data_IF_812166330748
#
_entry.id   IF_812166330748
#
_cell.length_a   1.000
_cell.length_b   1.000
_cell.length_c   1.000
_cell.angle_alpha   90.00
_cell.angle_beta   90.00
_cell.angle_gamma   90.00
#
_symmetry.space_group_name_H-M   'P 1'
#
loop_
_entity.id
_entity.type
_entity.pdbx_description
1 polymer ?
#
# COMPACT_ATOMS: atom_id res chain seq x y z
N UNK A 1 -15.20 4.52 -21.39
CA UNK A 1 -14.27 5.56 -19.97
C UNK A 1 -13.09 6.38 -21.01
N UNK A 2 -12.98 6.38 -22.25
CA UNK A 2 -11.76 7.12 -22.43
C UNK A 2 -12.29 8.62 -22.61
N UNK A 3 -13.55 8.91 -22.95
CA UNK A 3 -14.27 10.29 -22.87
C UNK A 3 -14.13 10.34 -21.54
N UNK A 4 -14.38 9.60 -20.73
CA UNK A 4 -14.74 9.96 -18.71
C UNK A 4 -13.11 10.46 -18.93
N UNK A 5 -11.81 10.12 -18.73
CA UNK A 5 -10.86 10.44 -18.24
C UNK A 5 -10.41 11.20 -19.20
N UNK A 6 -10.13 11.53 -20.28
CA UNK A 6 -10.04 13.15 -21.55
C UNK A 6 -10.38 14.61 -20.51
N UNK A 7 -11.39 14.62 -19.84
CA UNK A 7 -11.63 14.94 -19.15
C UNK A 7 -10.85 15.45 -17.76
N UNK A 8 -10.05 14.63 -17.23
CA UNK A 8 -9.72 14.84 -15.52
C UNK A 8 -7.84 14.86 -15.64
N UNK A 9 -8.27 15.62 -14.59
CA UNK A 9 -6.38 16.23 -14.63
C UNK A 9 -5.89 14.95 -13.78
N UNK A 10 -5.16 15.35 -13.35
CA UNK A 10 -3.75 14.35 -12.11
C UNK A 10 -4.55 14.74 -10.79
N UNK A 11 -4.72 15.79 -10.47
CA UNK A 11 -5.42 16.47 -9.42
C UNK A 11 -7.02 15.75 -9.24
N UNK A 12 -7.80 15.96 -10.23
CA UNK A 12 -9.32 15.53 -10.05
C UNK A 12 -9.46 13.56 -9.81
N UNK A 13 -7.93 13.43 -10.62
CA UNK A 13 -7.94 11.50 -10.53
C UNK A 13 -7.31 11.38 -8.72
N UNK A 14 -6.49 11.87 -8.07
CA UNK A 14 -6.21 11.80 -7.16
C UNK A 14 -7.67 12.24 -5.98
N UNK A 15 -8.02 13.17 -6.39
CA UNK A 15 -9.70 13.35 -6.01
C UNK A 15 -10.71 12.15 -5.76
N UNK A 16 -10.62 11.75 -7.23
CA UNK A 16 -11.46 10.70 -6.89
C UNK A 16 -10.78 9.63 -6.50
N UNK A 17 -9.70 9.32 -6.78
CA UNK A 17 -9.00 7.57 -5.66
C UNK A 17 -9.35 7.91 -4.21
N UNK A 18 -9.35 9.28 -3.72
CA UNK A 18 -9.51 9.57 -2.04
C UNK A 18 -11.15 9.48 -1.63
N UNK A 19 -12.28 9.76 -2.48
CA UNK A 19 -13.59 9.82 -2.36
C UNK A 19 -14.40 8.89 -3.21
N UNK A 20 -14.31 8.08 -4.31
CA UNK A 20 -15.00 7.37 -5.34
C UNK A 20 -14.71 5.57 -4.72
N UNK A 21 -14.85 5.66 -3.13
CA UNK A 21 -14.81 4.49 -2.88
C UNK A 21 -15.95 3.87 -2.19
N UNK A 22 -16.84 3.16 -1.95
CA UNK A 22 -17.77 2.33 -1.08
C UNK A 22 -17.03 2.21 0.42
N UNK A 23 -18.08 2.83 1.31
CA UNK A 23 -18.13 2.24 2.42
C UNK A 23 -17.40 1.60 3.38
N UNK A 24 -17.16 0.42 2.54
CA UNK A 24 -16.52 -1.22 2.59
C UNK A 24 -16.60 -1.79 1.65
N UNK A 25 -15.23 -2.21 1.47
CA UNK A 25 -14.57 -3.47 0.64
C UNK A 25 -13.79 -4.10 0.74
N UNK A 26 -13.88 -5.93 0.84
CA UNK A 26 -13.35 -6.90 1.44
C UNK A 26 -13.41 -7.95 1.05
N UNK A 27 -13.06 -8.97 1.07
CA UNK A 27 -12.44 -10.25 0.73
C UNK A 27 -12.47 -10.75 -0.74
N UNK A 28 -12.42 -12.04 -0.90
CA UNK A 28 -12.24 -12.40 -2.62
C UNK A 28 -13.19 -11.95 -3.70
N UNK A 29 -14.55 -12.10 -3.34
CA UNK A 29 -15.62 -11.73 -4.00
C UNK A 29 -15.86 -9.87 -4.08
N UNK A 30 -14.83 -9.40 -3.44
CA UNK A 30 -15.63 -7.99 -3.66
C UNK A 30 -17.10 -7.76 -2.78
N UNK A 31 -17.11 -7.98 -1.35
CA UNK A 31 -18.27 -7.56 -0.62
C UNK A 31 -18.16 -6.19 -0.10
N UNK A 32 -19.36 -5.57 -0.55
CA UNK A 32 -19.31 -4.20 -0.32
C UNK A 32 -20.55 -3.53 0.28
N UNK A 33 -20.52 -2.48 0.92
CA UNK A 33 -21.48 -1.74 1.43
C UNK A 33 -21.30 -0.37 1.06
N UNK A 34 -22.23 0.72 0.59
CA UNK A 34 -22.07 1.32 -0.43
C UNK A 34 -22.68 2.79 0.53
N UNK A 35 -22.48 4.01 0.00
CA UNK A 35 -22.84 5.22 0.85
C UNK A 35 -24.08 5.49 1.23
N UNK A 36 -25.33 4.98 0.63
CA UNK A 36 -26.96 4.15 0.31
C UNK A 36 -27.36 3.42 1.01
N UNK A 37 -26.42 2.38 1.67
CA UNK A 37 -26.58 1.77 2.53
C UNK A 37 -26.69 0.11 1.92
N UNK A 38 -26.58 0.56 0.42
CA UNK A 38 -26.44 -1.01 -0.08
C UNK A 38 -25.62 -1.68 0.04
N UNK A 39 -25.55 -3.21 -0.12
CA UNK A 39 -24.86 -4.04 -0.07
C UNK A 39 -24.58 -5.29 -1.30
N UNK A 40 -23.47 -5.85 -1.81
CA UNK A 40 -23.38 -6.41 -2.48
C UNK A 40 -22.10 -7.61 -2.35
N UNK A 41 -22.36 -7.76 -3.80
CA UNK A 41 -20.59 -8.87 -3.91
C UNK A 41 -20.12 -8.72 -5.66
N UNK A 42 -19.31 -8.26 -5.52
CA UNK A 42 -18.80 -8.42 -7.17
C UNK A 42 -19.55 -7.30 -8.17
N UNK A 43 -18.97 -7.09 -9.08
CA UNK A 43 -19.92 -6.53 -10.31
C UNK A 43 -18.87 -5.22 -10.22
N UNK A 44 -17.67 -4.55 -9.91
CA UNK A 44 -16.80 -3.82 -9.74
C UNK A 44 -16.15 -3.50 -11.10
N UNK A 45 -15.83 -4.76 -11.30
CA UNK A 45 -15.39 -5.77 -13.02
C UNK A 45 -15.86 -4.71 -14.17
N UNK A 46 -17.25 -4.44 -13.95
CA UNK A 46 -18.23 -3.69 -14.85
C UNK A 46 -17.77 -2.47 -15.56
N UNK A 47 -17.32 -1.59 -14.48
CA UNK A 47 -17.40 0.06 -14.10
C UNK A 47 -16.24 0.00 -14.89
N UNK A 48 -16.68 1.30 -15.99
CA UNK A 48 -15.89 1.76 -17.02
C UNK A 48 -16.19 1.63 -18.37
N UNK A 49 -16.79 0.23 -18.25
CA UNK A 49 -17.36 -1.36 -19.36
C UNK A 49 -18.61 -0.22 -19.86
N UNK A 50 -18.90 -0.61 -21.31
CA UNK A 50 -20.21 -1.10 -21.78
C UNK A 50 -20.94 -1.86 -21.46
N UNK A 51 -20.82 -2.29 -20.13
CA UNK A 51 -21.80 -3.11 -19.36
C UNK A 51 -21.77 -3.05 -17.97
N UNK A 52 -21.66 -1.33 -17.44
CA UNK A 52 -21.94 -0.91 -16.23
C UNK A 52 -23.14 -1.31 -15.50
N UNK A 53 -23.67 -1.76 -14.19
CA UNK A 53 -24.49 -1.37 -13.38
C UNK A 53 -24.89 -0.31 -12.92
N UNK A 54 -25.74 -0.31 -12.97
CA UNK A 54 -27.08 1.12 -12.57
C UNK A 54 -26.24 1.76 -11.61
N UNK A 55 -25.98 0.99 -10.35
CA UNK A 55 -25.59 1.56 -9.17
C UNK A 55 -24.12 1.47 -8.58
N UNK A 56 -23.11 0.75 -9.66
CA UNK A 56 -21.53 0.12 -9.80
C UNK A 56 -21.41 1.10 -11.26
N UNK A 57 -21.30 2.50 -11.02
CA UNK A 57 -20.90 3.63 -12.37
C UNK A 57 -19.34 4.07 -11.64
N UNK A 58 -18.82 4.08 -13.37
CA UNK A 58 -17.38 4.92 -13.14
C UNK A 58 -17.58 6.31 -12.59
N UNK A 59 -18.77 6.93 -12.68
CA UNK A 59 -19.03 8.24 -12.05
C UNK A 59 -19.39 8.13 -10.63
N UNK A 60 -19.57 6.89 -10.21
CA UNK A 60 -19.56 6.88 -8.54
C UNK A 60 -18.50 6.40 -7.72
N UNK A 61 -17.76 5.65 -8.40
CA UNK A 61 -16.97 4.69 -7.91
C UNK A 61 -15.97 4.34 -8.02
N UNK A 62 -14.55 3.68 -7.86
CA UNK A 62 -13.06 3.32 -8.69
C UNK A 62 -13.77 2.12 -10.00
N UNK A 63 -13.23 2.36 -11.00
CA UNK A 63 -12.82 1.29 -11.94
C UNK A 63 -12.03 0.47 -11.21
N UNK A 64 -11.46 -1.19 -11.70
CA UNK A 64 -10.18 -1.21 -11.14
C UNK A 64 -8.31 -1.09 -11.25
N UNK A 65 -8.79 -0.87 -12.63
CA UNK A 65 -7.31 0.28 -13.24
C UNK A 65 -7.41 1.84 -11.83
N UNK A 66 -8.27 1.88 -11.41
CA UNK A 66 -8.14 3.43 -10.74
C UNK A 66 -7.80 2.87 -9.24
N UNK A 67 -8.39 1.17 -8.81
CA UNK A 67 -8.48 0.90 -7.84
C UNK A 67 -6.30 0.29 -7.34
N UNK A 68 -5.92 0.17 -8.92
CA UNK A 68 -5.09 -0.31 -8.80
C UNK A 68 -3.89 0.79 -8.59
N UNK A 69 -4.21 1.74 -9.05
CA UNK A 69 -3.36 3.19 -8.62
C UNK A 69 -3.80 3.72 -7.27
N UNK A 70 -4.76 3.74 -6.73
CA UNK A 70 -5.41 3.60 -5.48
C UNK A 70 -4.85 2.97 -4.19
N UNK A 71 -4.18 1.68 -4.52
CA UNK A 71 -3.47 1.13 -4.21
C UNK A 71 -1.77 1.34 -3.64
N UNK A 72 -1.50 2.48 -4.24
CA UNK A 72 -0.31 2.96 -4.17
C UNK A 72 -0.23 4.13 -3.25
N UNK A 73 -1.08 4.75 -2.91
CA UNK A 73 -1.51 5.57 -2.01
C UNK A 73 -1.13 5.17 -0.71
N UNK A 74 -0.66 6.37 0.29
CA UNK A 74 -0.61 6.15 1.66
C UNK A 74 -1.21 7.09 2.56
N UNK A 75 -2.00 7.00 3.39
CA UNK A 75 -2.70 8.52 4.04
C UNK A 75 -2.40 7.93 5.54
N UNK A 76 -1.35 9.42 6.52
CA UNK A 76 -0.97 9.12 7.28
C UNK A 76 -1.38 10.87 7.92
N UNK A 77 -1.96 10.50 9.13
CA UNK A 77 -2.10 11.12 10.47
C UNK A 77 -0.70 11.22 11.64
N UNK A 78 -0.70 12.34 12.58
CA UNK A 78 -0.48 11.94 13.99
C UNK A 78 -1.87 11.84 14.64
N UNK A 79 -1.81 10.85 15.40
CA UNK A 79 -3.09 10.86 16.16
C UNK A 79 -2.81 10.55 17.54
N UNK A 80 -4.17 10.58 18.68
CA UNK A 80 -3.93 9.80 19.63
C UNK A 80 -4.27 8.42 19.63
N UNK A 81 -3.89 7.90 20.73
CA UNK A 81 -4.38 6.37 20.58
C UNK A 81 -5.31 6.12 21.73
N UNK A 82 -6.07 5.27 22.36
CA UNK A 82 -7.10 4.92 23.20
C UNK A 82 -6.63 3.89 23.77
N UNK A 83 -5.95 2.80 23.02
CA UNK A 83 -5.33 1.57 23.61
C UNK A 83 -4.02 1.06 22.90
N UNK A 84 -4.19 0.01 23.18
CA UNK A 84 -2.71 -0.93 22.56
C UNK A 84 -2.40 -0.99 21.23
N UNK A 85 -3.91 -1.32 20.60
CA UNK A 85 -4.12 -1.45 19.40
C UNK A 85 -4.19 -2.59 18.95
N UNK A 86 -3.89 -3.90 19.94
CA UNK A 86 -4.56 -5.20 19.73
C UNK A 86 -5.38 -5.71 18.84
N UNK A 87 -5.75 -6.54 18.05
CA UNK A 87 -6.87 -6.98 17.08
C UNK A 87 -7.95 -6.94 17.34
N UNK A 88 -8.37 -7.70 19.42
CA UNK A 88 -9.51 -7.34 19.64
C UNK A 88 -9.60 -6.54 20.72
N UNK A 89 -9.32 -5.43 20.57
CA UNK A 89 -9.32 -4.11 21.37
C UNK A 89 -10.68 -3.47 21.40
N UNK A 90 -11.73 -3.62 20.36
CA UNK A 90 -12.88 -3.22 20.25
C UNK A 90 -13.08 -1.71 20.75
N UNK A 91 -12.02 -0.78 20.29
CA UNK A 91 -12.43 0.56 21.30
C UNK A 91 -12.48 0.41 22.56
N UNK A 92 -12.05 -0.56 23.45
CA UNK A 92 -12.15 -0.59 24.53
C UNK A 92 -10.85 0.35 24.81
N UNK A 93 -10.80 1.43 26.01
CA UNK A 93 -9.86 1.85 26.09
C UNK A 93 -8.30 1.32 27.21
N UNK A 94 -7.19 1.52 27.23
CA UNK A 94 -6.36 1.00 27.67
C UNK A 94 -6.29 1.70 28.65
N UNK A 95 -5.41 0.95 29.56
CA UNK A 95 -4.30 1.48 31.28
C UNK A 95 -3.73 2.50 30.81
N UNK A 96 -3.60 3.82 31.78
CA UNK A 96 -2.81 4.93 31.40
C UNK A 96 -1.45 4.42 31.37
N UNK A 97 -0.53 4.79 30.37
CA UNK A 97 0.69 4.27 30.29
C UNK A 97 1.36 2.83 30.03
N UNK A 98 0.35 2.15 29.92
CA UNK A 98 0.06 0.53 29.05
C UNK A 98 0.49 0.50 27.79
N UNK A 99 0.21 1.74 26.78
CA UNK A 99 0.67 2.02 25.55
C UNK A 99 1.11 3.28 25.29
N UNK A 100 1.16 3.88 24.17
CA UNK A 100 1.74 4.72 23.57
C UNK A 100 0.83 6.28 23.54
N UNK A 101 0.67 6.89 24.15
CA UNK A 101 -0.51 7.78 23.62
C UNK A 101 -1.22 8.80 22.45
N UNK A 102 0.12 8.46 22.00
CA UNK A 102 0.18 9.18 20.67
C UNK A 102 1.71 8.39 19.55
N UNK A 103 1.15 8.84 17.92
CA UNK A 103 2.16 8.60 17.01
C UNK A 103 1.75 8.91 16.13
N UNK A 104 2.75 8.65 14.94
CA UNK A 104 2.09 8.64 13.62
C UNK A 104 1.34 7.38 13.12
N UNK A 105 -0.03 7.24 12.71
CA UNK A 105 0.06 6.18 11.93
C UNK A 105 -0.40 6.61 10.52
N UNK A 106 -0.45 5.43 9.43
CA UNK A 106 -0.08 5.14 7.99
C UNK A 106 -1.31 4.42 7.49
N UNK A 107 -2.48 4.43 6.91
CA UNK A 107 -2.81 3.72 5.89
C UNK A 107 -2.25 3.36 4.90
N UNK A 108 -2.22 1.67 4.97
CA UNK A 108 -1.19 1.36 3.39
C UNK A 108 -1.74 0.29 2.85
N UNK A 109 -1.71 0.05 1.69
CA UNK A 109 -2.41 -1.10 1.03
C UNK A 109 -1.52 -1.93 0.44
N UNK A 110 -1.47 -2.99 0.29
CA UNK A 110 -0.59 -4.59 0.02
C UNK A 110 -0.87 -4.74 -1.26
N UNK A 111 -0.52 -5.95 -1.31
CA UNK A 111 -0.67 -6.36 -2.51
C UNK A 111 -2.01 -7.54 -2.97
N UNK A 112 -3.10 -7.39 -3.67
CA UNK A 112 -3.86 -8.23 -3.63
C UNK A 112 -3.92 -9.48 -4.53
N UNK A 113 -3.48 -10.28 -3.82
CA UNK A 113 -2.89 -11.64 -5.10
C UNK A 113 -4.32 -12.87 -5.01
N UNK A 114 -5.41 -12.46 -4.73
CA UNK A 114 -6.30 -13.63 -4.77
C UNK A 114 -7.67 -12.96 -5.68
N UNK A 115 -7.68 -12.43 -6.45
CA UNK A 115 -8.68 -11.60 -7.42
C UNK A 115 -8.43 -12.13 -8.21
N UNK A 116 -8.14 -13.10 -9.07
CA UNK A 116 -7.69 -13.44 -10.37
C UNK A 116 -7.91 -12.67 -11.48
N UNK A 117 -6.94 -12.70 -12.28
CA UNK A 117 -7.46 -11.54 -13.73
C UNK A 117 -7.39 -9.82 -13.00
N UNK A 118 -7.14 -9.38 -11.48
CA UNK A 118 -7.10 -8.19 -11.41
C UNK A 118 -5.86 -7.59 -10.18
N UNK A 119 -6.28 -6.19 -9.58
CA UNK A 119 -4.83 -5.70 -9.16
C UNK A 119 -3.53 -6.59 -9.67
N UNK A 120 -2.86 -6.38 -8.26
CA UNK A 120 -1.42 -7.14 -8.42
C UNK A 120 -1.06 -8.21 -8.38
N UNK A 121 -2.37 -9.47 -8.86
CA UNK A 121 -2.65 -10.69 -9.70
C UNK A 121 -2.10 -10.52 -11.10
N UNK A 122 -2.28 -9.14 -11.80
CA UNK A 122 -2.18 -8.90 -12.85
C UNK A 122 -0.25 -8.91 -13.19
N UNK A 123 0.14 -8.10 -12.55
CA UNK A 123 1.34 -8.23 -12.57
C UNK A 123 2.25 -9.09 -11.76
N UNK A 124 1.62 -9.49 -10.39
CA UNK A 124 2.98 -10.71 -9.75
C UNK A 124 2.65 -12.13 -9.83
N UNK A 125 1.35 -12.25 -10.34
CA UNK A 125 1.28 -13.74 -10.86
C UNK A 125 1.43 -14.02 -12.13
N UNK A 126 2.02 -15.24 -12.37
CA UNK A 126 1.81 -16.04 -13.63
C UNK A 126 1.17 -17.14 -13.96
N UNK A 127 0.60 -17.02 -15.08
CA UNK A 127 -0.17 -18.70 -15.39
C UNK A 127 -0.47 -18.64 -16.69
N UNK A 128 -0.90 -19.66 -17.40
CA UNK A 128 -0.62 -19.85 -18.72
C UNK A 128 -1.89 -19.12 -19.70
N UNK A 129 -2.72 -19.06 -18.71
CA UNK A 129 -4.15 -18.47 -19.20
C UNK A 129 -3.58 -16.58 -19.47
N UNK A 130 -3.82 -16.35 -18.61
CA UNK A 130 -3.39 -15.14 -18.30
C UNK A 130 -2.22 -14.39 -19.01
N UNK A 131 -1.21 -15.00 -18.97
CA UNK A 131 0.19 -14.68 -19.39
C UNK A 131 0.50 -14.98 -20.60
N UNK A 132 -0.30 -14.07 -21.57
CA UNK A 132 0.33 -14.61 -22.91
C UNK A 132 0.38 -13.32 -23.82
N UNK A 133 1.51 -13.70 -25.15
CA UNK A 133 1.86 -12.19 -25.87
C UNK A 133 0.44 -11.71 -26.22
N UNK A 134 -0.80 -12.38 -26.36
CA UNK A 134 -1.88 -11.77 -27.02
C UNK A 134 -2.71 -10.93 -25.72
N UNK A 135 -2.51 -11.27 -24.44
CA UNK A 135 -2.54 -10.34 -23.36
C UNK A 135 -1.58 -9.17 -22.41
N UNK A 136 -0.60 -9.07 -23.65
CA UNK A 136 0.18 -8.47 -23.06
C UNK A 136 1.60 -8.49 -22.91
N UNK A 137 2.04 -9.76 -22.26
CA UNK A 137 3.20 -10.55 -21.27
C UNK A 137 3.98 -10.89 -21.92
N UNK A 138 5.12 -10.58 -21.85
CA UNK A 138 6.31 -10.97 -22.10
C UNK A 138 6.92 -9.70 -23.05
N UNK A 139 7.75 -10.24 -24.46
CA UNK A 139 8.49 -8.81 -24.94
C UNK A 139 6.98 -7.78 -26.20
N UNK A 140 7.14 -6.82 -25.43
CA UNK A 140 5.86 -5.97 -26.23
C UNK A 140 5.65 -6.32 -27.74
N UNK A 141 4.49 -6.65 -27.99
CA UNK A 141 4.67 -6.95 -29.81
C UNK A 141 2.91 -6.20 -29.64
N UNK A 142 2.90 -5.74 -31.93
CA UNK A 142 1.66 -4.96 -31.34
C UNK A 142 0.80 -3.92 -31.10
N UNK A 143 0.10 -3.68 -30.64
CA UNK A 143 -0.84 -2.42 -30.25
C UNK A 143 -0.55 -2.27 -28.57
N UNK A 144 0.12 -1.12 -28.17
CA UNK A 144 0.03 -0.92 -26.64
C UNK A 144 -1.35 -1.10 -25.39
N UNK A 145 -0.45 -2.01 -24.69
CA UNK A 145 -1.49 -2.76 -23.94
C UNK A 145 -1.32 -1.74 -22.74
N UNK A 146 -2.57 -1.98 -21.32
CA UNK A 146 -2.13 -1.36 -20.27
C UNK A 146 -1.36 -2.22 -19.04
N UNK A 147 -1.04 -3.30 -19.73
CA UNK A 147 0.04 -4.42 -19.09
C UNK A 147 1.69 -3.31 -19.35
N UNK A 148 1.28 -2.55 -20.70
CA UNK A 148 3.31 -2.39 -20.58
C UNK A 148 3.32 -1.33 -20.12
N UNK A 149 2.46 -0.87 -19.77
CA UNK A 149 2.88 0.26 -19.09
C UNK A 149 3.26 -0.08 -17.66
N UNK A 150 2.53 -1.43 -16.86
CA UNK A 150 3.15 -1.73 -15.73
C UNK A 150 3.92 -2.65 -15.73
N UNK A 151 4.74 -3.06 -16.38
CA UNK A 151 5.64 -3.88 -17.21
C UNK A 151 7.06 -2.70 -16.86
N UNK A 152 6.74 -1.31 -17.64
CA UNK A 152 7.52 -0.14 -17.57
C UNK A 152 7.76 0.01 -16.02
N UNK A 153 6.79 0.24 -15.15
CA UNK A 153 7.29 0.54 -13.77
C UNK A 153 7.39 -0.35 -13.01
N UNK A 154 6.93 -1.60 -13.14
CA UNK A 154 7.16 -2.70 -12.09
C UNK A 154 8.39 -3.36 -13.02
N UNK A 155 9.23 -3.38 -13.88
CA UNK A 155 9.54 -4.70 -14.48
C UNK A 155 9.10 -5.83 -15.33
N UNK A 156 9.85 -6.62 -16.10
CA UNK A 156 9.10 -7.65 -16.92
C UNK A 156 8.27 -8.58 -16.25
N UNK A 157 7.21 -8.44 -17.09
CA UNK A 157 6.12 -9.52 -16.40
C UNK A 157 6.03 -10.49 -17.77
N UNK A 158 7.05 -11.52 -17.35
CA UNK A 158 6.76 -12.70 -18.85
C UNK A 158 5.41 -13.49 -19.00
N UNK A 159 5.74 -13.57 -20.22
CA UNK A 159 4.43 -14.47 -20.81
C UNK A 159 5.20 -15.97 -20.38
N UNK A 160 3.61 -17.15 -20.28
CA UNK A 160 4.12 -18.20 -19.41
C UNK A 160 5.47 -19.00 -20.21
N UNK A 161 5.37 -19.12 -21.35
CA UNK A 161 6.99 -20.04 -21.85
C UNK A 161 7.36 -19.22 -21.93
N UNK A 162 8.25 -18.07 -21.36
CA UNK A 162 9.51 -17.42 -20.91
C UNK A 162 10.01 -17.92 -19.67
N UNK A 163 8.99 -18.28 -18.71
CA UNK A 163 9.17 -18.45 -17.25
C UNK A 163 10.11 -19.78 -17.30
N UNK A 164 11.38 -19.18 -16.95
CA UNK A 164 13.00 -20.33 -16.45
C UNK A 164 12.59 -20.65 -15.23
N UNK A 165 12.04 -22.33 -15.49
CA UNK A 165 12.09 -23.04 -14.12
C UNK A 165 13.42 -23.01 -13.65
N UNK A 166 13.19 -23.07 -12.05
CA UNK A 166 14.68 -23.18 -11.20
C UNK A 166 15.27 -21.79 -11.26
N UNK A 167 14.64 -20.39 -11.63
CA UNK A 167 14.95 -19.48 -11.35
C UNK A 167 14.15 -18.96 -10.24
N UNK A 168 15.26 -18.59 -9.36
CA UNK A 168 14.64 -17.78 -8.07
C UNK A 168 13.55 -16.56 -7.63
N UNK A 169 13.50 -16.11 -8.81
CA UNK A 169 12.53 -15.06 -8.89
C UNK A 169 11.36 -15.40 -9.39
N UNK A 170 11.08 -16.99 -9.82
CA UNK A 170 9.86 -17.27 -9.81
C UNK A 170 8.98 -18.72 -8.54
N UNK A 171 8.77 -18.29 -7.42
CA UNK A 171 7.91 -19.12 -6.95
C UNK A 171 7.01 -19.86 -7.29
N UNK A 172 6.68 -20.91 -7.20
CA UNK A 172 5.50 -21.73 -7.72
C UNK A 172 4.98 -22.00 -6.39
N UNK A 173 3.57 -21.80 -6.69
CA UNK A 173 2.25 -21.50 -5.88
C UNK A 173 1.40 -22.51 -5.79
N UNK A 174 1.15 -23.27 -6.97
CA UNK A 174 0.19 -24.22 -7.98
C UNK A 174 1.01 -24.83 -9.28
N UNK A 175 0.22 -26.11 -9.75
CA UNK A 175 1.50 -26.46 -11.14
C UNK A 175 1.37 -25.55 -12.17
N UNK A 176 0.28 -24.39 -11.65
CA UNK A 176 -0.55 -23.42 -12.95
C UNK A 176 -0.17 -21.85 -12.62
N UNK A 177 0.14 -21.61 -11.44
CA UNK A 177 0.28 -20.69 -10.91
C UNK A 177 1.58 -20.22 -10.33
N UNK A 178 2.27 -19.16 -10.47
CA UNK A 178 3.68 -19.20 -10.22
C UNK A 178 3.52 -17.00 -9.52
N UNK A 179 4.36 -17.01 -8.94
CA UNK A 179 4.75 -16.04 -8.05
C UNK A 179 5.67 -15.45 -9.08
N UNK A 180 6.00 -14.03 -9.06
CA UNK A 180 7.04 -13.70 -9.69
C UNK A 180 7.57 -12.61 -8.20
N UNK A 181 8.41 -12.86 -7.59
CA UNK A 181 8.98 -12.09 -6.90
C UNK A 181 9.63 -11.07 -6.85
N UNK A 182 10.37 -11.00 -7.59
CA UNK A 182 11.04 -9.69 -8.02
C UNK A 182 9.91 -8.78 -8.36
N UNK A 183 8.87 -9.04 -8.90
CA UNK A 183 7.49 -7.98 -9.14
C UNK A 183 7.03 -7.44 -8.14
N UNK A 184 6.51 -8.78 -7.65
CA UNK A 184 6.60 -8.45 -6.25
C UNK A 184 6.96 -7.34 -4.87
N UNK A 185 8.47 -7.92 -4.85
CA UNK A 185 9.54 -6.57 -3.68
C UNK A 185 9.60 -5.87 -4.31
N UNK A 186 9.06 -4.95 -5.59
CA UNK A 186 9.37 -3.98 -6.71
C UNK A 186 7.79 -3.09 -5.98
N UNK A 187 6.68 -3.45 -5.84
CA UNK A 187 5.52 -3.30 -5.58
C UNK A 187 5.74 -3.19 -4.01
N UNK A 188 6.18 -3.58 -2.70
CA UNK A 188 6.17 -3.59 -1.62
C UNK A 188 7.20 -2.64 -0.97
N UNK A 189 7.91 -2.42 -1.89
CA UNK A 189 9.03 -1.26 -2.13
C UNK A 189 9.03 -0.29 -2.03
N UNK A 190 7.82 0.01 -2.52
CA UNK A 190 7.13 1.63 -2.87
C UNK A 190 6.58 2.07 -1.33
N UNK A 191 6.23 1.00 -0.53
CA UNK A 191 5.56 0.80 0.48
C UNK A 191 6.27 1.35 1.91
N UNK A 192 7.26 0.80 1.26
CA UNK A 192 8.07 0.98 2.40
C UNK A 192 9.00 2.07 2.22
N UNK A 193 9.62 2.66 1.12
CA UNK A 193 9.78 4.23 0.49
C UNK A 193 9.04 5.06 1.43
N UNK A 194 8.00 4.85 1.02
CA UNK A 194 6.98 5.93 1.56
C UNK A 194 6.87 6.05 2.96
N UNK A 195 6.72 5.05 3.74
CA UNK A 195 6.82 4.74 5.23
C UNK A 195 8.50 5.57 5.95
N UNK A 196 9.40 5.12 4.84
CA UNK A 196 10.39 5.27 5.42
C UNK A 196 10.84 7.08 5.40
N UNK A 197 10.31 7.60 4.40
CA UNK A 197 10.38 8.83 4.39
C UNK A 197 9.63 9.28 5.00
N UNK A 198 8.16 9.25 5.18
CA UNK A 198 7.12 10.08 6.10
C UNK A 198 7.90 9.61 7.73
N UNK A 199 8.38 8.67 7.74
CA UNK A 199 8.67 8.41 9.10
C UNK A 199 10.27 9.07 9.69
N UNK A 200 10.69 9.24 8.88
CA UNK A 200 12.51 10.46 9.14
C UNK A 200 11.91 11.42 9.12
N UNK A 201 10.71 11.86 8.16
CA UNK A 201 10.08 13.48 8.06
C UNK A 201 9.92 13.93 9.37
N UNK A 202 8.45 12.93 9.95
CA UNK A 202 8.06 13.01 11.15
C UNK A 202 8.91 13.18 12.59
N UNK A 203 10.06 12.04 12.47
CA UNK A 203 10.50 12.04 13.84
C UNK A 203 11.72 13.56 13.66
N UNK A 204 12.17 14.15 12.41
CA UNK A 204 13.22 15.01 12.09
C UNK A 204 12.22 16.18 13.11
N UNK A 205 10.79 16.63 12.86
CA UNK A 205 10.05 17.75 12.88
C UNK A 205 10.19 18.03 14.26
N UNK A 206 10.03 16.42 15.39
CA UNK A 206 10.18 16.35 16.41
C UNK A 206 11.39 16.08 17.49
N UNK A 207 12.25 16.54 16.70
CA UNK A 207 13.80 16.01 17.30
C UNK A 207 13.76 14.51 18.03
N UNK A 208 13.49 13.54 17.57
CA UNK A 208 13.40 12.24 17.69
C UNK A 208 13.79 11.35 16.80
N UNK A 209 14.11 10.21 16.63
CA UNK A 209 14.47 9.25 15.90
C UNK A 209 13.01 8.34 15.28
N UNK A 210 13.12 7.72 14.48
CA UNK A 210 11.56 7.00 14.36
C UNK A 210 11.95 5.11 14.70
N UNK A 211 10.71 5.53 15.11
CA UNK A 211 10.36 3.61 15.24
C UNK A 211 9.56 3.34 14.53
N UNK A 212 9.99 2.28 13.40
CA UNK A 212 8.62 2.32 12.68
C UNK A 212 8.46 0.48 12.37
N UNK A 213 6.98 0.54 12.71
CA UNK A 213 6.00 -0.21 12.97
C UNK A 213 5.90 -0.65 12.06
N UNK A 214 5.91 -2.35 11.12
CA UNK A 214 5.79 -2.90 10.11
C UNK A 214 4.73 -4.10 10.45
N UNK A 215 3.61 -3.63 9.89
CA UNK A 215 2.60 -5.26 10.19
C UNK A 215 2.48 -5.46 8.37
N UNK A 216 2.11 -6.93 8.18
CA UNK A 216 2.17 -7.47 7.23
C UNK A 216 0.79 -6.75 6.03
N UNK A 217 1.76 -6.26 4.94
CA UNK A 217 0.40 -5.37 4.49
C UNK A 217 -0.01 -6.42 3.16
N UNK A 218 -0.58 -7.06 2.86
CA UNK A 218 -1.60 -8.23 2.02
C UNK A 218 -1.24 -9.42 2.09
N UNK A 219 -0.65 -9.95 3.37
CA UNK A 219 0.30 -11.13 3.82
C UNK A 219 -0.86 -12.28 4.35
N UNK A 220 -2.03 -11.52 4.91
CA UNK A 220 -3.02 -12.06 5.64
C UNK A 220 -3.60 -13.17 4.58
N UNK A 221 -4.86 -12.53 4.24
CA UNK A 221 -6.15 -12.93 3.27
C UNK A 221 -5.49 -13.03 1.53
N UNK A 222 -4.98 -12.10 1.52
CA UNK A 222 -4.51 -11.60 -0.09
C UNK A 222 -2.97 -12.41 -0.34
N UNK A 223 -2.44 -13.13 0.40
CA UNK A 223 -1.41 -13.35 -0.33
C UNK A 223 -1.50 -15.10 -0.91
N UNK A 224 -1.08 -15.14 -2.22
CA UNK A 224 -0.25 -16.16 -2.81
C UNK A 224 0.09 -17.95 -2.01
N UNK A 225 1.88 -17.20 -1.39
CA UNK A 225 2.04 -17.66 -0.41
C UNK A 225 2.29 -17.33 0.50
N UNK A 226 2.62 -18.48 1.88
CA UNK A 226 3.08 -18.02 3.02
C UNK A 226 4.59 -17.65 2.80
N UNK A 227 5.01 -18.08 1.96
CA UNK A 227 7.09 -17.55 1.60
C UNK A 227 7.07 -16.11 1.41
N UNK A 228 5.53 -15.28 1.24
CA UNK A 228 5.99 -13.86 0.54
C UNK A 228 6.36 -13.08 1.80
N UNK A 229 6.32 -13.65 3.12
CA UNK A 229 6.69 -12.90 4.08
C UNK A 229 8.27 -12.80 3.88
N UNK A 230 9.48 -13.60 3.51
CA UNK A 230 10.55 -13.12 3.17
C UNK A 230 10.50 -12.34 2.38
N UNK A 231 10.05 -12.27 1.27
CA UNK A 231 9.77 -11.65 0.32
C UNK A 231 9.43 -10.24 0.24
N UNK A 232 8.60 -9.99 1.24
CA UNK A 232 8.02 -8.49 1.99
C UNK A 232 9.21 -8.22 2.92
N UNK A 233 10.17 -8.81 3.43
CA UNK A 233 10.86 -8.24 5.09
C UNK A 233 12.47 -8.14 4.13
N UNK A 234 12.54 -9.06 2.66
CA UNK A 234 13.65 -8.49 1.95
C UNK A 234 13.39 -7.20 1.09
N UNK A 235 12.23 -6.45 0.73
CA UNK A 235 11.90 -5.36 -0.08
C UNK A 235 12.01 -4.64 0.72
N UNK A 236 11.75 -4.17 2.04
CA UNK A 236 11.51 -3.51 3.11
C UNK A 236 13.40 -3.40 3.14
N UNK A 237 13.94 -4.25 3.26
CA UNK A 237 15.54 -4.13 3.45
C UNK A 237 16.10 -3.94 2.23
N UNK A 238 15.38 -3.90 1.29
CA UNK A 238 16.56 -3.41 -0.15
C UNK A 238 15.47 -2.14 -0.10
N UNK A 239 14.83 -1.64 0.65
CA UNK A 239 14.57 0.42 0.59
C UNK A 239 15.15 0.94 1.71
N UNK A 240 15.66 0.00 3.08
CA UNK A 240 16.52 0.58 3.62
C UNK A 240 17.44 0.94 3.18
N UNK A 241 18.61 -0.17 2.98
CA UNK A 241 19.54 0.24 1.97
C UNK A 241 19.92 0.88 1.24
N UNK A 242 18.62 1.63 0.05
CA UNK A 242 19.00 2.35 -0.49
C UNK A 242 18.67 3.72 -0.01
N UNK A 243 18.23 3.63 1.43
CA UNK A 243 17.77 5.18 2.33
C UNK A 243 18.81 5.75 2.70
N UNK A 244 18.86 6.88 2.13
CA UNK A 244 19.46 8.26 3.31
C UNK A 244 18.95 8.48 5.15
N UNK A 245 17.96 7.96 4.81
CA UNK A 245 17.89 8.14 6.48
C UNK A 245 18.44 7.83 7.54
N UNK A 246 19.18 8.85 8.62
CA UNK A 246 19.58 8.55 9.47
C UNK A 246 19.22 8.84 10.93
N UNK A 247 17.79 8.90 11.24
CA UNK A 247 17.15 9.06 12.13
C UNK A 247 16.43 7.90 12.49
N UNK A 248 16.41 6.98 11.70
CA UNK A 248 15.64 5.67 11.92
C UNK A 248 16.56 4.92 12.86
N UNK A 249 15.82 4.80 14.30
CA UNK A 249 16.19 3.84 15.49
C UNK A 249 16.15 2.65 15.10
N UNK A 250 14.77 2.32 14.64
CA UNK A 250 13.85 0.53 14.71
C UNK A 250 13.21 0.44 13.47
N UNK A 251 13.38 -0.51 12.71
CA UNK A 251 12.38 -1.14 11.78
C UNK A 251 11.75 -2.82 12.49
N UNK A 252 10.54 -2.35 12.89
CA UNK A 252 10.10 -3.44 13.47
C UNK A 252 9.20 -4.48 13.07
N UNK A 253 9.03 -5.72 12.44
CA UNK A 253 8.42 -6.81 11.86
C UNK A 253 7.64 -7.16 12.52
N UNK A 254 5.96 -6.63 12.56
CA UNK A 254 5.74 -7.34 13.61
C UNK A 254 4.33 -8.40 13.07
N UNK A 255 4.24 -9.65 13.69
CA UNK A 255 3.27 -10.74 13.12
C UNK A 255 3.81 -11.63 11.48
N UNK A 256 4.73 -10.41 11.34
CA UNK A 256 5.52 -10.99 9.80
C UNK A 256 6.58 -12.24 9.93
N UNK A 257 6.13 -13.51 9.59
CA UNK A 257 6.97 -15.08 9.53
C UNK A 257 8.45 -14.60 8.26
N UNK A 258 9.78 -13.78 9.07
CA UNK A 258 10.84 -13.96 8.73
C UNK A 258 11.77 -14.51 8.94
N UNK A 259 13.29 -14.81 8.76
CA UNK A 259 14.17 -15.36 9.68
C UNK A 259 15.17 -14.29 10.05
N UNK A 260 14.95 -13.42 9.26
CA UNK A 260 16.04 -12.20 8.48
C UNK A 260 15.52 -10.98 7.57
N UNK A 261 16.32 -9.73 7.66
CA UNK A 261 16.09 -8.77 6.61
C UNK A 261 17.62 -8.88 6.33
N UNK A 262 17.70 -9.23 4.74
CA UNK A 262 19.03 -9.05 3.83
C UNK A 262 20.07 -9.81 4.82
N UNK A 263 19.80 -10.82 5.63
CA UNK A 263 20.89 -11.04 6.41
C UNK A 263 20.99 -10.72 7.84
N UNK A 264 20.33 -9.80 8.17
CA UNK A 264 20.38 -9.28 9.71
C UNK A 264 19.44 -9.74 10.30
N UNK A 265 19.72 -10.39 11.83
CA UNK A 265 18.46 -10.94 12.71
C UNK A 265 17.96 -10.24 13.68
N UNK A 266 17.20 -10.44 14.25
CA UNK A 266 16.17 -9.33 15.32
C UNK A 266 17.13 -9.40 16.11
N UNK A 267 17.51 -7.75 16.56
CA UNK A 267 17.94 -7.16 17.42
C UNK A 267 19.22 -6.53 16.90
N UNK A 268 19.55 -6.60 15.51
CA UNK A 268 20.69 -6.39 14.73
C UNK A 268 20.70 -5.21 14.34
N UNK A 269 22.00 -4.66 14.43
CA UNK A 269 22.32 -3.41 13.71
C UNK A 269 21.99 -3.50 11.62
N UNK A 270 21.34 -2.85 11.32
CA UNK A 270 21.44 -2.75 9.62
C UNK A 270 22.14 -2.43 8.90
N UNK A 271 23.35 -3.47 8.64
CA UNK A 271 24.55 -3.44 7.80
C UNK A 271 25.47 -2.10 8.35
N UNK A 272 25.47 -1.09 7.58
CA UNK A 272 26.03 0.25 7.97
C UNK A 272 25.43 1.18 8.36
N UNK A 273 24.63 0.73 8.98
CA UNK A 273 23.59 1.69 9.50
C UNK A 273 23.18 1.41 11.15
N UNK A 274 22.69 2.95 11.86
CA UNK A 274 22.63 2.53 13.49
C UNK A 274 21.08 2.30 13.99
N UNK A 275 20.32 2.13 12.31
CA UNK A 275 18.41 1.23 12.82
C UNK A 275 18.97 -0.20 13.18
N UNK A 276 18.03 -0.53 13.79
CA UNK A 276 18.08 -2.40 14.34
C UNK A 276 16.60 -2.29 13.87
N UNK A 277 16.84 -3.59 13.40
CA UNK A 277 15.99 -4.80 12.99
C UNK A 277 15.16 -5.34 14.22
N UNK A 278 13.81 -5.61 14.25
CA UNK A 278 13.37 -6.14 15.09
C UNK A 278 12.21 -7.09 14.27
N UNK A 279 12.00 -8.65 14.95
CA UNK A 279 10.70 -9.33 14.58
C UNK A 279 10.11 -9.63 16.06
N UNK A 280 8.66 -9.05 15.75
CA UNK A 280 8.11 -9.42 16.82
C UNK A 280 6.74 -9.65 17.06
N UNK A 281 5.84 -9.73 17.75
CA UNK A 281 4.31 -9.82 17.66
C UNK A 281 3.72 -8.87 18.60
N UNK A 282 4.21 -7.87 18.83
CA UNK A 282 3.93 -6.09 19.42
C UNK A 282 2.46 -5.93 18.53
N UNK A 283 1.43 -5.36 19.56
CA UNK A 283 0.47 -4.57 19.02
C UNK A 283 0.98 -3.03 18.42
N UNK A 284 -0.14 -2.47 17.53
CA UNK A 284 0.66 -1.40 17.06
C UNK A 284 0.91 -0.09 17.76
N UNK A 285 0.38 -0.09 19.07
CA UNK A 285 0.25 1.48 19.75
C UNK A 285 0.89 0.93 21.25
N UNK A 286 1.68 -0.41 21.23
CA UNK A 286 2.55 -0.60 22.54
C UNK A 286 3.38 0.59 22.67
N UNK A 287 4.34 0.08 23.84
CA UNK A 287 5.63 1.09 24.18
C UNK A 287 6.77 1.08 23.59
N UNK A 288 7.39 2.10 22.89
CA UNK A 288 8.95 2.35 22.41
C UNK A 288 9.65 2.94 23.32
N UNK A 289 10.45 2.29 22.60
CA UNK A 289 11.88 3.52 23.71
C UNK A 289 11.72 4.59 23.76
N UNK A 290 12.31 5.52 25.01
CA UNK A 290 12.62 6.71 25.23
C UNK A 290 13.53 7.25 23.79
N UNK A 291 13.11 8.62 23.98
CA UNK A 291 13.58 8.91 22.50
C UNK A 291 13.34 8.86 21.22
N UNK A 292 12.29 7.91 20.70
CA UNK A 292 11.88 7.58 19.56
C UNK A 292 10.18 8.33 19.51
N UNK A 293 10.12 8.06 18.28
CA UNK A 293 9.00 8.52 17.74
C UNK A 293 8.03 7.34 16.77
N UNK A 294 6.99 7.12 17.66
CA UNK A 294 6.26 5.53 16.85
C UNK A 294 5.72 6.02 15.74
N UNK A 295 5.43 5.13 15.07
CA UNK A 295 5.09 5.46 13.51
C UNK A 295 4.43 4.04 13.13
N UNK A 296 3.31 4.20 13.19
CA UNK A 296 2.69 2.86 12.74
C UNK A 296 2.14 2.53 11.66
N UNK A 297 1.83 1.46 10.66
CA UNK A 297 1.45 1.19 9.82
C UNK A 297 0.08 0.11 9.83
N UNK A 298 -0.91 0.33 9.31
CA UNK A 298 -1.69 -0.56 9.34
C UNK A 298 -2.00 -1.04 8.00
N UNK A 299 -2.53 -2.09 7.95
CA UNK A 299 -3.46 -2.62 6.41
C UNK A 299 -4.76 -1.84 6.35
N UNK A 300 -4.46 -1.42 4.74
CA UNK A 300 -5.92 -1.12 4.89
C UNK A 300 -6.40 -1.60 3.04
N UNK A 301 -7.31 -1.44 2.70
CA UNK A 301 -7.92 -1.79 1.43
C UNK A 301 -8.34 -0.71 0.55
N UNK A 302 -7.45 -0.83 -0.64
CA UNK A 302 -7.41 0.25 -2.21
C UNK A 302 -8.47 0.50 -2.36
N UNK A 303 -10.07 0.28 -1.69
CA UNK A 303 -11.16 0.60 -2.37
C UNK A 303 -12.11 0.71 -1.36
N UNK A 304 -11.52 0.85 0.20
CA UNK A 304 -12.98 1.00 1.25
C UNK A 304 -12.47 2.53 1.70
N UNK A 305 -13.09 2.79 2.97
CA UNK A 305 -12.65 4.32 3.44
C UNK A 305 -11.79 3.56 4.90
N UNK A 306 -11.13 4.70 5.18
CA UNK A 306 -10.72 4.04 6.53
C UNK A 306 -11.41 3.37 7.46
N UNK A 307 -10.23 2.15 8.32
CA UNK A 307 -11.38 1.53 9.33
C UNK A 307 -11.92 0.25 8.20
N UNK A 308 -12.67 0.08 6.99
CA UNK A 308 -13.24 -0.83 6.35
C UNK A 308 -14.33 -1.52 7.30
N UNK A 309 -14.35 -2.68 7.62
CA UNK A 309 -15.25 -3.53 8.47
C UNK A 309 -15.53 -3.15 9.58
N UNK A 310 -15.02 -1.62 10.45
CA UNK A 310 -15.07 -1.09 11.73
C UNK A 310 -16.36 -0.35 11.40
N UNK A 311 -17.26 -0.17 10.17
CA UNK A 311 -18.46 0.45 9.55
C UNK A 311 -19.67 -0.43 9.51
N UNK A 312 -18.96 -2.20 9.47
CA UNK A 312 -20.16 -3.01 9.58
C UNK A 312 -20.32 -3.35 10.85
N UNK A 313 -19.50 -2.82 12.16
CA UNK A 313 -19.55 -2.93 13.43
C UNK A 313 -18.75 -4.34 13.62
N UNK A 314 -18.19 -4.70 12.29
CA UNK A 314 -16.93 -6.00 12.57
C UNK A 314 -15.60 -5.19 13.56
N UNK A 315 -15.45 -5.01 14.72
CA UNK A 315 -14.54 -4.09 15.53
C UNK A 315 -13.56 -4.99 15.85
N UNK A 316 -12.97 -6.30 15.04
CA UNK A 316 -12.12 -7.29 15.70
C UNK A 316 -11.64 -8.41 14.52
N UNK A 317 -12.38 -8.08 13.64
CA UNK A 317 -11.65 -8.83 12.55
C UNK A 317 -10.65 -8.32 11.75
N UNK A 318 -10.49 -7.55 11.14
CA UNK A 318 -9.10 -6.81 10.17
C UNK A 318 -8.06 -6.02 11.31
N UNK A 319 -6.97 -5.59 10.22
CA UNK A 319 -5.87 -4.73 11.23
C UNK A 319 -6.58 -3.00 10.87
N UNK A 320 -7.31 -3.41 9.70
CA UNK A 320 -8.13 -1.57 9.17
C UNK A 320 -9.15 -1.70 10.52
N UNK A 321 -10.11 -2.56 11.43
CA UNK A 321 -11.20 -2.33 12.56
C UNK A 321 -10.06 -2.12 13.55
N UNK A 322 -9.13 -2.87 14.25
CA UNK A 322 -8.32 -2.67 14.86
C UNK A 322 -7.81 -1.27 15.36
N UNK A 323 -6.78 -0.65 13.77
CA UNK A 323 -6.29 1.06 14.02
C UNK A 323 -7.68 1.55 14.66
N UNK A 324 -9.02 1.60 13.62
CA UNK A 324 -9.92 2.26 13.48
C UNK A 324 -10.74 2.54 15.28
N UNK A 325 -10.53 1.46 16.13
CA UNK A 325 -11.05 1.01 16.96
C UNK A 325 -9.94 1.58 18.03
N UNK A 326 -8.64 1.78 18.05
CA UNK A 326 -7.89 2.24 18.61
C UNK A 326 -6.96 3.68 18.47
N UNK A 327 -7.64 4.16 17.47
CA UNK A 327 -6.80 5.73 16.96
C UNK A 327 -8.08 6.44 16.00
N UNK A 328 -7.20 7.71 15.76
CA UNK A 328 -8.72 8.60 14.58
C UNK A 328 -8.72 8.05 13.55
N UNK A 329 -8.22 7.56 12.90
CA UNK A 329 -8.05 7.33 11.67
C UNK A 329 -8.97 6.94 10.69
N UNK A 330 -10.33 6.73 11.32
CA UNK A 330 -12.01 6.72 10.82
C UNK A 330 -12.33 8.03 10.63
N UNK A 331 -12.05 9.09 11.09
CA UNK A 331 -11.90 10.79 11.02
C UNK A 331 -10.79 11.34 10.59
N UNK A 332 -10.01 11.20 10.49
CA UNK A 332 -8.54 12.02 10.35
C UNK A 332 -7.78 11.13 8.89
N UNK A 333 -8.08 9.78 8.60
CA UNK A 333 -7.79 10.00 7.03
C UNK A 333 -8.84 9.62 6.13
N UNK A 334 -10.05 10.01 6.50
CA UNK A 334 -11.84 9.95 5.91
C UNK A 334 -11.88 11.13 4.98
N UNK A 335 -11.60 11.20 3.64
CA UNK A 335 -12.08 12.02 2.88
C UNK A 335 -13.19 12.69 2.90
N UNK A 336 -14.64 12.32 3.38
CA UNK A 336 -15.56 12.68 3.66
C UNK A 336 -16.28 13.45 4.83
N UNK A 337 -15.18 13.44 5.35
CA UNK A 337 -15.09 13.87 7.47
C UNK A 337 -13.97 15.04 7.29
N UNK A 338 -12.86 14.73 7.25
CA UNK A 338 -11.33 15.15 6.84
C UNK A 338 -11.19 16.16 5.82
N UNK A 339 -12.42 16.66 5.41
CA UNK A 339 -12.17 17.25 3.93
C UNK A 339 -11.30 18.24 3.48
N UNK A 340 -10.14 18.48 4.30
CA UNK A 340 -9.36 19.72 4.32
C UNK A 340 -8.01 19.41 3.95
N UNK A 341 -7.55 18.12 5.09
CA UNK A 341 -6.31 17.28 4.79
C UNK A 341 -6.12 15.89 4.12
N UNK A 342 -7.42 15.49 4.31
CA UNK A 342 -7.64 14.19 2.98
C UNK A 342 -8.08 14.94 1.45
N UNK A 343 -7.83 15.47 0.60
CA UNK A 343 -7.43 16.12 -0.62
C UNK A 343 -6.41 16.13 -1.50
N UNK A 344 -7.07 16.34 -2.64
CA UNK A 344 -5.82 16.10 -3.65
C UNK A 344 -4.92 17.20 -3.43
N UNK A 345 -5.58 18.84 -3.20
CA UNK A 345 -4.47 19.51 -2.77
C UNK A 345 -3.90 19.31 -1.36
N UNK A 346 -3.70 18.38 -1.08
CA UNK A 346 -2.78 18.00 -0.07
C UNK A 346 -1.69 16.80 -0.45
N UNK A 347 -1.66 16.61 -1.76
CA UNK A 347 -0.88 15.68 -2.14
C UNK A 347 0.37 15.71 -1.94
N UNK A 348 1.67 14.61 -1.23
CA UNK A 348 2.73 14.95 -1.11
C UNK A 348 3.64 13.64 -1.74
N UNK A 349 4.94 13.93 -2.50
CA UNK A 349 5.65 13.02 -3.45
C UNK A 349 7.06 12.78 -2.31
N UNK A 350 7.22 11.17 -2.44
CA UNK A 350 8.23 10.88 -1.98
C UNK A 350 9.34 11.30 -3.60
N UNK A 351 10.21 12.36 -3.28
CA UNK A 351 11.11 12.43 -4.48
C UNK A 351 12.53 11.28 -4.15
N UNK A 352 12.91 11.84 -5.77
CA UNK A 352 14.08 10.80 -5.57
C UNK A 352 15.42 10.71 -4.69
N UNK A 353 15.45 12.01 -4.18
CA UNK A 353 16.42 12.46 -3.07
C UNK A 353 15.53 12.49 -1.85
N UNK A 354 14.33 11.26 -1.20
CA UNK A 354 13.95 10.62 -0.48
C UNK A 354 13.02 11.59 0.29
N UNK A 355 12.83 13.30 0.11
CA UNK A 355 12.20 14.09 1.10
C UNK A 355 10.74 13.95 0.26
N UNK A 356 9.78 14.49 1.13
CA UNK A 356 8.60 14.31 0.74
C UNK A 356 8.36 15.68 0.42
N UNK A 357 7.19 16.26 -0.96
CA UNK A 357 7.31 17.85 -1.66
C UNK A 357 5.71 17.43 -1.59
N UNK A 358 5.55 18.68 -0.84
CA UNK A 358 3.73 18.85 -1.35
C UNK A 358 3.70 18.88 -2.96
N UNK A 359 2.84 18.52 -3.98
CA UNK A 359 2.49 18.41 -5.43
C UNK A 359 3.50 19.53 -6.44
N UNK A 360 2.99 20.39 -5.58
CA UNK A 360 3.33 21.69 -6.18
C UNK A 360 4.80 22.21 -6.32
N UNK A 361 5.81 21.91 -5.70
CA UNK A 361 7.40 21.87 -5.15
C UNK A 361 7.73 21.16 -5.81
N UNK A 362 7.03 19.52 -5.68
CA UNK A 362 7.28 18.47 -6.67
C UNK A 362 7.45 18.95 -7.82
N UNK A 363 6.48 19.52 -8.84
CA UNK A 363 6.33 19.68 -9.88
C UNK A 363 7.33 21.06 -10.11
N UNK A 364 7.61 22.21 -9.47
CA UNK A 364 8.68 22.70 -9.61
C UNK A 364 9.73 22.53 -10.30
N UNK A 365 10.61 21.66 -8.80
CA UNK A 365 11.77 21.22 -9.01
C UNK A 365 12.37 19.98 -9.89
N UNK A 366 10.76 19.07 -10.20
CA UNK A 366 11.43 17.66 -11.06
C UNK A 366 10.73 18.27 -12.30
N UNK A 367 9.75 19.04 -12.23
CA UNK A 367 8.79 18.56 -13.84
C UNK A 367 9.19 19.59 -14.92
N UNK A 368 9.73 20.80 -14.00
CA UNK A 368 9.78 22.23 -15.17
C UNK A 368 11.20 22.03 -15.59
N UNK A 369 12.18 20.87 -15.22
CA UNK A 369 13.56 21.12 -16.14
C UNK A 369 13.32 20.30 -16.86
N UNK A 370 12.28 19.90 -17.35
CA UNK A 370 12.49 18.22 -18.63
C UNK A 370 11.66 19.50 -20.21
N UNK A 371 11.46 20.26 -19.89
CA UNK A 371 10.79 21.14 -20.91
C UNK A 371 11.90 21.68 -21.59
N UNK A 372 12.80 21.86 -21.57
CA UNK A 372 13.74 22.81 -21.73
C UNK A 372 14.94 21.63 -23.04
N UNK A 373 14.93 20.08 -22.67
CA UNK A 373 15.12 19.23 -23.33
C UNK A 373 14.61 18.41 -24.88
N UNK A 374 13.76 19.22 -25.60
CA UNK A 374 13.30 18.20 -26.48
C UNK A 374 12.98 19.47 -27.49
N UNK A 375 14.09 20.56 -27.99
CA UNK A 375 13.97 21.41 -28.84
C UNK A 375 15.79 21.76 -29.55
N UNK A 376 16.18 20.47 -29.73
CA UNK A 376 17.56 21.15 -30.49
C UNK A 376 17.70 19.34 -31.06
N UNK A 377 18.12 19.20 -32.56
CA UNK A 377 18.82 18.16 -33.59
C UNK A 377 18.19 16.84 -33.70
#
# INVERSE_FOLDING_TARGET
>A
DRSFYEKLGLMDLVERILKKRPITFYGPNDKYCLHNDKTGQGGFEKIGTDNEDQHLRIENYMSYDEMKISALFTVSSKSFFVNDGNRQNKGIPGEKGSFQESGVIAGMVGARLKKVEYMEWQDCIVTPKQNTAENGYGIPQGTPKLQHIWQKFYGQMPAWNEVEKGNSKYLQVKNDTILNTEVYKRRIRLAAVALIAEASARAEAEQLKAYIHVVGLGLGVWCASKEQDKYFVEAWGEALQKSKASNIAYVDFSWIKADDCLGVKNEEKFQDKETIIRFSERALHSLVPEGTLLVDSYAWDGNALPGNEYWLNMLSSTGDGAAACSSGVAELHNSYVNTTAVCCNNLHVVAPNEKIYHISDYARVYLQHNDKGSSSK
#
